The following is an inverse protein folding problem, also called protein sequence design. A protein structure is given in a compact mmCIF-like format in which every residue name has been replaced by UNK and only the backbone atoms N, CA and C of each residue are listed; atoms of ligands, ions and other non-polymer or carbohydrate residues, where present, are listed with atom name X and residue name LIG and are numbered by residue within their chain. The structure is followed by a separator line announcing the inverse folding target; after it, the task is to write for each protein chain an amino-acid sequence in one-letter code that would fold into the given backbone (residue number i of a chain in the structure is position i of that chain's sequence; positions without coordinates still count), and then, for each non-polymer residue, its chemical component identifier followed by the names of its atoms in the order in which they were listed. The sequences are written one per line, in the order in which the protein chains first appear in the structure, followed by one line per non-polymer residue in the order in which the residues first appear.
data_IF_598075580033
#
_entry.id   IF_598075580033
#
_cell.length_a   1.000
_cell.length_b   1.000
_cell.length_c   1.000
_cell.angle_alpha   90.00
_cell.angle_beta   90.00
_cell.angle_gamma   90.00
#
_symmetry.space_group_name_H-M   'P 1'
#
loop_
_entity.id
_entity.type
_entity.pdbx_description
1 polymer ?
#
# COMPACT_ATOMS: atom_id res chain seq x y z
N UNK A 1 12.11 -39.40 -39.35
CA UNK A 1 11.35 -38.67 -38.40
C UNK A 1 11.52 -38.30 -36.93
N UNK A 2 11.72 -37.09 -36.88
CA UNK A 2 12.32 -36.17 -35.53
C UNK A 2 11.35 -36.08 -34.07
N UNK A 3 11.87 -36.67 -33.46
CA UNK A 3 11.26 -36.62 -31.79
C UNK A 3 11.13 -34.65 -31.80
N UNK A 4 9.86 -34.29 -32.10
CA UNK A 4 9.33 -33.01 -31.42
C UNK A 4 8.62 -33.13 -29.99
N UNK A 5 9.13 -33.36 -29.29
CA UNK A 5 8.59 -33.69 -27.54
C UNK A 5 8.63 -33.08 -26.52
N UNK A 6 10.07 -32.51 -26.61
CA UNK A 6 10.91 -32.08 -25.16
C UNK A 6 10.48 -29.88 -25.27
N UNK A 7 9.76 -29.43 -25.96
CA UNK A 7 10.24 -28.21 -26.17
C UNK A 7 8.68 -27.64 -25.19
N UNK A 8 7.60 -28.10 -25.26
CA UNK A 8 6.31 -27.60 -24.25
C UNK A 8 6.77 -27.98 -22.69
N UNK A 9 7.91 -28.69 -21.87
CA UNK A 9 7.85 -28.54 -20.83
C UNK A 9 8.76 -27.07 -20.06
N UNK A 10 9.44 -26.84 -20.74
CA UNK A 10 10.32 -25.35 -20.48
C UNK A 10 9.53 -24.17 -20.95
N UNK A 11 8.71 -24.05 -21.09
CA UNK A 11 7.55 -22.92 -21.16
C UNK A 11 6.76 -22.58 -20.20
N UNK A 12 6.29 -23.94 -19.37
CA UNK A 12 5.26 -23.72 -18.25
C UNK A 12 5.90 -23.27 -17.14
N UNK A 13 7.54 -23.20 -16.78
CA UNK A 13 7.97 -22.71 -15.82
C UNK A 13 8.56 -21.30 -15.76
N UNK A 14 8.08 -20.85 -16.64
CA UNK A 14 8.36 -19.63 -16.83
C UNK A 14 7.37 -18.66 -16.46
N UNK A 15 6.35 -18.70 -15.76
CA UNK A 15 5.14 -17.84 -15.60
C UNK A 15 4.74 -17.86 -13.82
N UNK A 16 5.73 -18.07 -13.24
CA UNK A 16 5.72 -17.95 -11.79
C UNK A 16 7.14 -17.20 -11.35
N UNK A 17 7.38 -15.90 -11.64
CA UNK A 17 8.03 -15.19 -11.35
C UNK A 17 7.26 -13.64 -10.78
N UNK A 18 6.90 -13.88 -9.90
CA UNK A 18 6.25 -12.80 -8.44
C UNK A 18 5.77 -11.60 -9.63
N UNK A 19 4.91 -11.56 -10.07
CA UNK A 19 4.09 -10.03 -10.09
C UNK A 19 3.94 -9.05 -8.85
N UNK A 20 4.89 -9.20 -8.06
CA UNK A 20 4.47 -7.82 -7.12
C UNK A 20 4.81 -6.80 -7.59
N UNK A 21 3.71 -6.49 -8.15
CA UNK A 21 3.83 -4.98 -9.09
C UNK A 21 4.78 -3.34 -8.27
N UNK A 22 5.33 -3.12 -8.41
CA UNK A 22 6.48 -2.07 -7.87
C UNK A 22 5.49 -0.75 -7.89
N UNK A 23 4.54 -0.26 -8.86
CA UNK A 23 3.86 0.54 -8.63
C UNK A 23 2.31 0.58 -9.65
N UNK A 24 1.49 -0.06 -8.65
CA UNK A 24 0.21 -0.58 -9.77
C UNK A 24 -0.26 0.55 -10.31
N UNK A 25 -0.11 0.98 -11.72
CA UNK A 25 -0.93 2.02 -12.78
C UNK A 25 -2.23 2.36 -11.78
N UNK A 26 -2.17 3.48 -11.08
CA UNK A 26 -3.21 4.53 -10.65
C UNK A 26 -3.32 4.33 -9.00
N UNK A 27 -2.04 3.78 -8.60
CA UNK A 27 -1.81 4.00 -6.93
C UNK A 27 -1.38 5.48 -6.49
N UNK A 28 -0.96 6.10 -7.68
CA UNK A 28 -0.45 7.12 -7.22
C UNK A 28 -1.96 8.75 -7.45
N UNK A 29 -2.44 8.26 -8.70
CA UNK A 29 -3.28 8.93 -9.26
C UNK A 29 -4.93 8.71 -8.16
N UNK A 30 -5.05 8.45 -7.14
CA UNK A 30 -6.11 8.18 -6.57
C UNK A 30 -6.59 9.61 -5.93
N UNK A 31 -7.76 9.52 -5.95
CA UNK A 31 -8.64 10.76 -5.14
C UNK A 31 -8.11 11.14 -3.37
N UNK A 32 -8.21 12.15 -2.50
CA UNK A 32 -8.42 12.00 -0.80
C UNK A 32 -9.08 11.22 -0.65
N UNK A 33 -9.20 10.80 0.21
CA UNK A 33 -9.69 9.65 1.30
C UNK A 33 -10.62 10.40 2.14
N UNK A 34 -11.93 9.70 2.33
CA UNK A 34 -12.84 10.35 2.10
C UNK A 34 -12.98 10.01 4.31
N UNK A 35 -14.27 10.68 4.76
CA UNK A 35 -14.36 10.29 6.02
C UNK A 35 -14.58 8.83 6.53
N UNK A 36 -15.52 8.23 5.79
CA UNK A 36 -15.96 6.86 5.53
C UNK A 36 -14.82 6.03 5.75
N UNK A 37 -13.69 5.87 4.37
CA UNK A 37 -12.63 5.62 4.14
C UNK A 37 -11.85 5.43 5.33
N UNK A 38 -11.90 6.26 6.15
CA UNK A 38 -10.84 6.82 7.33
C UNK A 38 -11.50 5.80 8.42
N UNK A 39 -12.75 6.22 8.58
CA UNK A 39 -13.55 4.77 9.51
C UNK A 39 -13.44 3.56 9.26
N UNK A 40 -13.56 3.41 7.98
CA UNK A 40 -13.64 1.74 8.09
C UNK A 40 -11.73 1.71 8.14
N UNK A 41 -10.91 2.07 7.58
CA UNK A 41 -9.59 1.97 7.93
C UNK A 41 -9.47 1.75 9.00
N UNK A 42 -9.70 2.87 10.13
CA UNK A 42 -9.70 2.47 11.67
C UNK A 42 -10.22 1.37 12.45
N UNK A 43 -11.29 0.83 11.85
CA UNK A 43 -12.13 -0.79 12.23
C UNK A 43 -11.24 -2.19 11.83
N UNK A 44 -10.73 -1.77 10.28
CA UNK A 44 -10.16 -3.03 9.88
C UNK A 44 -8.33 -3.51 10.12
N UNK A 45 -7.96 -1.79 10.13
CA UNK A 45 -6.84 -1.94 10.22
C UNK A 45 -6.00 -2.90 11.22
N UNK A 46 -6.82 -2.88 12.45
CA UNK A 46 -6.25 -3.73 13.98
C UNK A 46 -6.12 -5.23 13.39
N UNK A 47 -7.07 -5.74 12.78
CA UNK A 47 -6.93 -7.15 12.26
C UNK A 47 -6.13 -7.64 11.04
N UNK A 48 -6.12 -6.67 10.35
CA UNK A 48 -5.11 -6.71 9.38
C UNK A 48 -3.68 -6.51 9.62
N UNK A 49 -3.52 -5.50 10.51
CA UNK A 49 -2.06 -5.41 11.20
C UNK A 49 -1.77 -7.14 11.69
N UNK A 50 -2.48 -7.58 12.92
CA UNK A 50 -2.30 -9.02 13.69
C UNK A 50 -2.13 -10.11 12.64
N UNK A 51 -3.01 -9.94 11.51
CA UNK A 51 -2.42 -11.32 10.45
C UNK A 51 -1.51 -10.69 10.02
N UNK A 52 -1.00 -9.67 9.17
CA UNK A 52 0.12 -9.26 8.26
C UNK A 52 1.53 -9.44 9.72
N UNK A 53 1.48 -9.59 10.56
CA UNK A 53 2.70 -10.08 11.54
C UNK A 53 2.63 -11.44 11.43
N UNK A 54 1.24 -12.10 11.45
CA UNK A 54 1.29 -13.52 12.12
C UNK A 54 1.59 -14.59 10.59
N UNK A 55 1.31 -13.59 9.30
CA UNK A 55 1.87 -14.30 8.14
C UNK A 55 3.13 -13.79 7.69
N UNK A 56 3.76 -12.95 8.39
CA UNK A 56 5.00 -12.69 7.98
C UNK A 56 4.93 -11.93 6.77
N UNK A 57 4.28 -10.87 6.49
CA UNK A 57 3.25 -10.88 5.08
C UNK A 57 4.44 -9.24 5.29
N UNK A 58 5.04 -9.18 3.57
CA UNK A 58 6.23 -8.49 3.36
C UNK A 58 5.75 -7.41 2.55
N UNK A 59 4.81 -6.74 2.70
CA UNK A 59 4.72 -5.50 2.12
C UNK A 59 4.74 -4.62 3.03
N UNK A 60 5.69 -3.38 2.31
CA UNK A 60 6.65 -2.52 2.52
C UNK A 60 6.17 -0.94 1.46
N UNK A 61 6.69 0.16 2.58
CA UNK A 61 7.04 1.36 1.45
C UNK A 61 8.05 1.38 0.32
N UNK A 62 8.19 1.68 -0.64
CA UNK A 62 9.27 1.74 -1.81
C UNK A 62 9.28 2.56 -2.39
N UNK A 63 10.31 3.76 -2.64
CA UNK A 63 10.36 4.66 -3.52
C UNK A 63 10.42 4.12 -5.03
N UNK A 64 9.87 5.22 -6.04
CA UNK A 64 9.77 4.50 -7.57
C UNK A 64 11.14 4.98 -8.41
N UNK A 65 11.71 4.24 -9.30
CA UNK A 65 12.31 4.98 -10.10
C UNK A 65 12.62 6.12 -10.48
N UNK A 66 11.52 6.57 -10.19
CA UNK A 66 10.72 8.47 -10.54
C UNK A 66 11.55 9.42 -9.14
N UNK A 67 11.90 8.63 -7.96
CA UNK A 67 11.83 9.12 -7.13
C UNK A 67 10.64 9.09 -5.68
N UNK A 68 9.66 8.75 -6.51
CA UNK A 68 8.29 8.55 -5.76
C UNK A 68 8.07 7.79 -4.71
N UNK A 69 7.38 8.12 -3.61
CA UNK A 69 6.54 7.41 -2.45
C UNK A 69 5.77 6.55 -2.85
N UNK A 70 5.76 5.24 -2.90
CA UNK A 70 4.77 4.07 -2.95
C UNK A 70 4.85 3.07 -2.29
N UNK A 71 3.73 1.85 -2.47
CA UNK A 71 3.70 0.88 -1.58
C UNK A 71 3.92 -0.77 -2.28
N UNK A 72 4.58 -1.54 -2.05
CA UNK A 72 4.38 -3.27 -2.57
C UNK A 72 3.73 -3.95 -1.83
N UNK A 73 3.13 -4.65 -2.10
CA UNK A 73 2.43 -5.75 -1.32
C UNK A 73 2.28 -6.96 -2.37
N UNK A 74 2.01 -8.14 -0.98
CA UNK A 74 2.26 -9.44 -0.99
C UNK A 74 0.68 -9.56 -1.66
N UNK A 75 1.11 -10.75 -2.70
CA UNK A 75 -0.17 -11.34 -3.28
C UNK A 75 -1.06 -11.66 -2.29
N UNK A 76 -0.92 -11.93 -0.50
CA UNK A 76 -1.46 -12.93 0.26
C UNK A 76 -1.97 -11.77 0.96
N UNK A 77 -1.69 -10.50 0.79
CA UNK A 77 -2.37 -9.08 1.37
C UNK A 77 -3.48 -8.69 0.70
N UNK A 78 -3.10 -8.93 -0.40
CA UNK A 78 -4.45 -8.71 -1.81
C UNK A 78 -5.90 -9.70 -0.92
N UNK A 79 -5.30 -10.63 -1.52
CA UNK A 79 -6.02 -11.79 -1.11
C UNK A 79 -6.87 -11.46 0.38
N UNK A 80 -6.12 -11.17 1.26
CA UNK A 80 -6.55 -10.88 2.56
C UNK A 80 -7.63 -9.93 2.76
N UNK A 81 -7.26 -8.85 2.23
CA UNK A 81 -8.31 -7.49 1.68
C UNK A 81 -9.04 -7.38 1.64
N UNK A 82 -8.97 -8.25 0.11
CA UNK A 82 -10.49 -8.71 -0.81
C UNK A 82 -11.22 -9.66 0.11
N UNK A 83 -10.92 -10.68 0.16
CA UNK A 83 -12.01 -11.65 1.18
C UNK A 83 -12.41 -11.09 2.46
N UNK A 84 -11.48 -10.21 3.67
CA UNK A 84 -12.10 -10.45 4.60
C UNK A 84 -12.71 -8.73 5.18
N UNK A 85 -12.47 -7.99 3.88
CA UNK A 85 -12.46 -6.86 4.50
C UNK A 85 -13.51 -6.11 3.43
N UNK A 86 -13.22 -6.60 1.85
CA UNK A 86 -13.98 -5.96 0.82
C UNK A 86 -13.46 -4.60 0.23
N UNK A 87 -11.90 -4.18 1.11
CA UNK A 87 -11.22 -3.18 0.05
C UNK A 87 -10.60 -3.73 -0.91
N UNK A 88 -10.48 -2.78 -1.84
CA UNK A 88 -9.47 -2.56 -3.32
C UNK A 88 -7.99 -2.49 -2.61
N UNK A 89 -7.03 -3.69 -2.61
CA UNK A 89 -5.62 -3.52 -2.07
C UNK A 89 -5.02 -2.06 -2.38
N UNK A 90 -5.11 -1.36 -3.64
CA UNK A 90 -4.60 -0.12 -3.77
C UNK A 90 -5.23 1.03 -2.72
N UNK A 91 -6.37 0.92 -2.85
CA UNK A 91 -7.43 2.11 -2.02
C UNK A 91 -6.69 1.58 -0.44
N UNK A 92 -7.02 0.81 -0.09
CA UNK A 92 -6.47 0.48 1.46
C UNK A 92 -4.73 0.85 1.82
N UNK A 93 -3.46 0.46 0.78
CA UNK A 93 -2.49 0.63 0.91
C UNK A 93 -2.51 2.53 0.86
N UNK A 94 -2.82 3.57 0.04
CA UNK A 94 -3.36 4.38 -0.18
C UNK A 94 -3.48 5.18 1.16
N UNK A 95 -5.09 4.40 1.52
CA UNK A 95 -5.22 5.08 3.19
C UNK A 95 -4.25 4.82 4.02
N UNK A 96 -4.06 3.72 4.02
CA UNK A 96 -2.65 3.52 5.34
C UNK A 96 -1.83 4.65 5.20
N UNK A 97 -0.95 4.35 3.77
CA UNK A 97 0.33 5.38 3.68
C UNK A 97 0.06 6.76 4.16
N UNK A 98 -1.07 7.24 3.27
CA UNK A 98 -1.50 9.14 3.98
C UNK A 98 -1.68 9.11 5.54
N UNK A 99 -2.19 8.16 6.24
CA UNK A 99 -2.65 8.29 7.74
C UNK A 99 -1.64 8.12 8.41
N UNK A 100 -0.46 6.68 7.98
CA UNK A 100 0.54 6.92 8.63
C UNK A 100 1.17 8.97 8.52
N UNK A 101 1.44 8.45 7.20
CA UNK A 101 2.26 9.82 6.78
C UNK A 101 1.49 11.16 7.47
N UNK A 102 0.06 11.88 7.56
CA UNK A 102 -0.68 12.90 7.83
C UNK A 102 -0.17 12.99 9.89
N UNK A 103 -0.24 11.59 10.19
CA UNK A 103 0.20 11.07 11.47
C UNK A 103 1.46 11.81 11.87
N UNK A 104 1.97 11.37 11.14
CA UNK A 104 3.84 11.73 11.13
C UNK A 104 4.04 13.39 11.15
N UNK A 105 3.46 13.91 9.95
CA UNK A 105 2.88 15.48 10.04
C UNK A 105 2.59 15.96 11.42
N UNK A 106 1.85 15.80 11.21
CA UNK A 106 1.00 16.45 13.32
C UNK A 106 1.63 15.93 14.26
N UNK A 107 2.42 15.39 14.47
CA UNK A 107 3.14 15.07 15.27
C UNK A 107 4.87 15.54 15.03
N UNK A 108 5.71 15.74 14.22
CA UNK A 108 6.49 16.25 13.96
C UNK A 108 6.87 17.60 13.35
N UNK A 109 5.19 17.92 12.45
CA UNK A 109 5.46 19.75 11.56
C UNK A 109 6.27 19.75 10.86
N UNK A 110 7.51 20.40 10.89
CA UNK A 110 8.43 21.05 9.88
C UNK A 110 9.69 19.95 10.09
N UNK A 111 9.76 19.08 10.87
CA UNK A 111 11.09 18.23 10.69
C UNK A 111 10.67 17.14 9.89
N UNK A 112 9.42 16.77 9.31
CA UNK A 112 9.30 15.97 7.67
C UNK A 112 8.13 16.65 7.22
N UNK A 113 8.27 17.81 6.71
CA UNK A 113 7.94 18.19 5.71
C UNK A 113 8.75 19.02 4.71
N UNK A 114 8.26 19.36 3.68
CA UNK A 114 9.05 20.34 2.90
C UNK A 114 10.33 19.51 2.77
N UNK A 115 11.64 19.97 2.42
CA UNK A 115 12.97 19.40 2.34
C UNK A 115 13.56 18.56 3.45
N UNK A 116 12.64 18.37 4.44
CA UNK A 116 13.03 17.59 5.47
C UNK A 116 11.91 15.76 4.72
N UNK A 117 11.03 16.22 4.23
CA UNK A 117 9.99 14.92 4.19
C UNK A 117 11.40 13.56 3.53
N UNK A 118 10.60 12.33 3.98
CA UNK A 118 11.43 11.45 3.89
C UNK A 118 11.14 10.82 2.12
N UNK A 119 11.79 10.30 1.53
CA UNK A 119 11.60 10.05 -0.01
C UNK A 119 10.44 9.38 -0.10
N UNK A 120 10.46 8.27 1.02
CA UNK A 120 9.33 7.06 0.77
C UNK A 120 7.92 7.52 1.95
N UNK A 121 7.66 8.81 2.32
CA UNK A 121 6.79 9.23 3.07
C UNK A 121 5.84 10.15 1.62
N UNK A 122 4.53 9.64 1.82
CA UNK A 122 3.51 10.46 0.95
C UNK A 122 3.19 11.91 1.03
N UNK A 123 3.20 12.80 0.39
CA UNK A 123 2.53 13.95 0.87
C UNK A 123 0.69 13.90 0.99
N UNK A 124 0.87 14.44 1.81
CA UNK A 124 -1.16 14.15 2.49
C UNK A 124 -1.76 15.75 2.40
N UNK A 125 -2.70 15.74 1.75
CA UNK A 125 -3.04 17.16 1.53
C UNK A 125 -4.09 17.54 3.05
N UNK A 126 -4.64 19.10 2.66
CA UNK A 126 -5.33 19.66 4.17
C UNK A 126 -6.23 19.22 4.54
N UNK A 127 -7.28 18.55 3.73
CA UNK A 127 -8.36 17.64 3.77
C UNK A 127 -8.15 16.74 4.41
N UNK A 128 -7.00 15.75 3.58
CA UNK A 128 -6.90 14.31 4.74
C UNK A 128 -6.37 14.56 6.12
N UNK A 129 -5.36 15.36 6.40
CA UNK A 129 -4.93 15.96 7.58
C UNK A 129 -5.96 16.57 8.43
N UNK A 130 -6.83 16.74 7.73
CA UNK A 130 -8.08 17.70 8.88
C UNK A 130 -8.84 16.49 9.23
N UNK A 131 -8.76 15.57 8.37
CA UNK A 131 -9.66 14.18 8.74
C UNK A 131 -9.00 13.54 9.80
N UNK A 132 -7.78 13.29 9.64
CA UNK A 132 -6.87 12.47 10.51
C UNK A 132 -6.86 13.11 12.03
N UNK A 133 -6.71 14.56 12.12
CA UNK A 133 -6.66 15.41 13.01
C UNK A 133 -8.07 15.49 13.99
N UNK A 134 -9.53 15.54 13.65
CA UNK A 134 -10.74 14.97 14.33
C UNK A 134 -10.93 13.27 14.04
N UNK A 135 -10.59 12.88 13.65
CA UNK A 135 -11.23 11.31 13.87
C UNK A 135 -10.04 10.06 14.50
N UNK A 136 -8.60 10.97 14.77
CA UNK A 136 -7.45 10.40 15.75
C UNK A 136 -6.94 11.18 16.25
N UNK A 137 -7.33 11.83 17.42
CA UNK A 137 -7.11 12.38 18.34
C UNK A 137 -5.69 12.02 18.90
N UNK A 138 -4.98 12.86 19.64
CA UNK A 138 -3.75 12.34 19.90
C UNK A 138 -3.75 11.82 21.51
#
# INVERSE_FOLDING_TARGET
MPRVAAIFSALLLMFMCSQASAAEQNFHDQPEFTQQELQQFLKDFPAFREWAVNSKDTSSPVVTDAGEPSFVWSPQAEAYLRENTGWAPERFFYVMTHVFAGRTVLRHGSQVTGDNRPPDMPVVSDAELDLIRTLMPN
#
